data_IF_723162076725
#
_entry.id   IF_723162076725
#
_cell.length_a   1.000
_cell.length_b   1.000
_cell.length_c   1.000
_cell.angle_alpha   90.00
_cell.angle_beta   90.00
_cell.angle_gamma   90.00
#
_symmetry.space_group_name_H-M   'P 1'
#
loop_
_entity.id
_entity.type
_entity.pdbx_description
1 polymer ?
#
# COMPACT_ATOMS: atom_id res chain seq x y z
N UNK A 1 1.03 26.62 -7.17
CA UNK A 1 -0.72 25.32 -6.16
C UNK A 1 -0.68 24.48 -6.99
N UNK A 2 0.21 23.65 -7.06
CA UNK A 2 -0.35 22.42 -8.19
C UNK A 2 -1.22 21.47 -7.63
N UNK A 3 -2.42 21.69 -7.97
CA UNK A 3 -3.75 21.02 -7.73
C UNK A 3 -3.17 19.90 -7.86
N UNK A 4 -2.71 18.78 -6.85
CA UNK A 4 -2.32 17.23 -7.55
C UNK A 4 -4.14 16.84 -7.29
N UNK A 5 -3.79 16.06 -9.13
CA UNK A 5 -5.11 15.54 -9.03
C UNK A 5 -5.30 14.48 -8.09
N UNK A 6 -6.29 14.22 -7.21
CA UNK A 6 -6.83 12.79 -6.70
C UNK A 6 -6.98 11.90 -7.45
N UNK A 7 -6.13 11.52 -8.13
CA UNK A 7 -6.18 10.05 -9.30
C UNK A 7 -6.88 9.02 -8.31
N UNK A 8 -8.10 8.79 -8.76
CA UNK A 8 -9.25 8.23 -8.09
C UNK A 8 -8.83 7.18 -8.11
N UNK A 9 -7.62 6.62 -8.55
CA UNK A 9 -6.53 5.55 -8.18
C UNK A 9 -7.33 5.09 -6.63
N UNK A 10 -7.21 4.06 -6.07
CA UNK A 10 -6.99 3.31 -4.69
C UNK A 10 -5.64 2.87 -4.76
N UNK A 11 -5.20 2.76 -3.48
CA UNK A 11 -4.04 1.95 -3.45
C UNK A 11 -4.15 0.86 -2.28
N UNK A 12 -3.46 -0.61 -2.20
CA UNK A 12 -3.43 -1.38 -1.20
C UNK A 12 -1.57 -1.15 -0.68
N UNK A 13 -2.01 -1.63 0.68
CA UNK A 13 -0.64 -1.61 1.71
C UNK A 13 -0.70 -2.74 1.90
N UNK A 14 0.02 -3.42 1.32
CA UNK A 14 0.73 -5.04 2.03
C UNK A 14 1.65 -4.80 2.69
N UNK A 15 1.48 -6.04 4.14
CA UNK A 15 2.05 -6.06 5.26
C UNK A 15 2.45 -7.63 5.51
N UNK A 16 4.15 -7.74 5.05
CA UNK A 16 4.98 -9.18 5.56
C UNK A 16 4.47 -9.25 6.72
N UNK A 17 3.58 -10.29 7.03
CA UNK A 17 3.80 -10.70 8.42
C UNK A 17 4.55 -12.26 8.01
N UNK A 18 4.31 -13.06 8.81
CA UNK A 18 5.15 -14.67 9.61
C UNK A 18 5.05 -15.91 8.32
N UNK A 19 3.15 -15.48 8.27
CA UNK A 19 3.18 -16.27 7.00
C UNK A 19 2.79 -15.48 5.44
N UNK A 20 3.45 -15.02 5.62
CA UNK A 20 3.91 -14.07 3.85
C UNK A 20 2.71 -12.62 4.24
N UNK A 21 2.84 -12.02 2.62
CA UNK A 21 2.03 -10.89 2.41
C UNK A 21 0.95 -10.60 2.44
N UNK A 22 0.23 -9.50 3.22
CA UNK A 22 -1.35 -9.48 3.74
C UNK A 22 -1.84 -8.65 3.32
N UNK A 23 -2.68 -8.46 2.14
CA UNK A 23 -2.99 -7.45 1.97
C UNK A 23 -3.90 -6.71 2.76
N UNK A 24 -3.99 -4.61 3.11
CA UNK A 24 -4.85 -4.30 3.69
C UNK A 24 -6.18 -3.87 2.40
N UNK A 25 -6.80 -2.94 3.35
CA UNK A 25 -8.21 -2.72 2.44
C UNK A 25 -7.43 -1.61 1.48
N UNK A 26 -8.46 -1.21 0.06
CA UNK A 26 -8.12 -0.13 -0.94
C UNK A 26 -8.35 1.15 -0.26
N UNK A 27 -7.66 1.80 -0.15
CA UNK A 27 -7.79 3.26 0.14
C UNK A 27 -7.34 4.09 -0.88
N UNK A 28 -7.50 5.54 -0.57
CA UNK A 28 -7.02 6.73 -1.17
C UNK A 28 -5.21 6.66 -1.12
N UNK A 29 -4.61 7.43 -1.88
CA UNK A 29 -3.48 7.72 -2.18
C UNK A 29 -2.38 8.05 -0.29
N UNK A 30 -3.05 9.41 -0.28
CA UNK A 30 -3.08 10.06 0.74
C UNK A 30 -3.21 9.08 2.14
N UNK A 31 -4.02 8.00 2.32
CA UNK A 31 -4.19 7.14 3.39
C UNK A 31 -3.49 5.81 3.19
N UNK A 32 -2.86 5.59 2.30
CA UNK A 32 -1.75 4.80 2.23
C UNK A 32 -0.70 5.31 2.44
N UNK A 33 -0.25 6.28 2.08
CA UNK A 33 1.12 7.21 2.79
C UNK A 33 1.05 7.34 3.84
N UNK A 34 0.06 7.53 4.63
CA UNK A 34 -0.12 8.11 5.86
C UNK A 34 0.14 6.29 6.68
N UNK A 35 -0.24 5.24 6.05
CA UNK A 35 -0.14 3.73 6.66
C UNK A 35 1.40 3.31 6.53
N UNK A 36 1.92 3.71 5.34
CA UNK A 36 3.32 3.84 5.04
C UNK A 36 4.23 4.27 6.48
N UNK A 37 3.88 5.48 6.38
CA UNK A 37 4.58 6.47 7.40
C UNK A 37 4.69 5.86 8.82
N UNK A 38 3.37 5.34 9.24
CA UNK A 38 2.79 4.63 10.53
C UNK A 38 4.03 3.21 10.63
N UNK A 39 3.72 2.75 9.27
CA UNK A 39 5.01 1.21 9.63
C UNK A 39 6.60 1.38 9.44
N UNK A 40 6.98 2.50 8.47
CA UNK A 40 8.10 3.01 8.64
C UNK A 40 8.76 3.24 9.93
N UNK A 41 8.18 3.43 11.10
CA UNK A 41 8.88 3.54 12.15
C UNK A 41 8.81 2.37 13.05
N UNK A 42 8.27 1.28 12.45
CA UNK A 42 8.77 -0.24 12.90
C UNK A 42 9.50 -1.57 12.12
N UNK A 43 9.56 -2.63 12.43
CA UNK A 43 10.55 -3.63 11.94
C UNK A 43 9.59 -4.54 10.91
N UNK A 44 8.70 -3.64 10.16
CA UNK A 44 8.30 -4.35 9.42
C UNK A 44 8.04 -4.36 7.69
N UNK A 45 8.43 -5.02 7.10
CA UNK A 45 8.21 -5.57 5.57
C UNK A 45 6.81 -4.80 5.06
N UNK A 46 7.04 -3.64 4.29
CA UNK A 46 5.56 -3.21 3.63
C UNK A 46 5.56 -2.93 2.02
N UNK A 47 4.31 -3.03 1.18
CA UNK A 47 4.58 -2.77 -0.13
C UNK A 47 2.90 -1.69 -0.10
N UNK A 48 3.11 -0.30 -1.04
CA UNK A 48 2.09 0.20 -1.79
C UNK A 48 2.27 -0.18 -3.22
N UNK A 49 0.96 0.03 -3.19
CA UNK A 49 0.51 -0.65 -4.65
C UNK A 49 -0.87 0.17 -5.09
N UNK A 50 -1.16 0.07 -6.59
CA UNK A 50 -2.31 0.31 -7.18
C UNK A 50 -3.25 -0.78 -7.08
N UNK A 51 -4.17 -0.20 -6.87
CA UNK A 51 -5.77 -1.76 -6.67
C UNK A 51 -6.06 -0.90 -8.32
N UNK A 52 -6.80 -1.85 -8.89
CA UNK A 52 -7.12 -3.24 -8.19
C UNK A 52 -5.95 -3.85 -9.26
N UNK A 53 -5.04 -3.60 -9.22
CA UNK A 53 -4.14 -4.25 -10.36
C UNK A 53 -2.98 -5.33 -9.74
N UNK A 54 -3.00 -4.93 -8.20
CA UNK A 54 -1.71 -5.79 -7.28
C UNK A 54 -2.71 -6.93 -7.24
N UNK A 55 -2.00 -8.58 -7.11
CA UNK A 55 -2.54 -9.14 -6.45
C UNK A 55 -1.03 -9.58 -5.61
N UNK A 56 -1.00 -10.99 -4.51
CA UNK A 56 -0.10 -11.56 -4.38
C UNK A 56 1.40 -12.02 -5.11
N UNK A 57 0.90 -12.20 -6.30
CA UNK A 57 1.67 -12.85 -7.25
C UNK A 57 2.74 -11.96 -7.75
N UNK A 58 1.57 -10.59 -7.69
CA UNK A 58 2.97 -9.13 -8.21
C UNK A 58 3.84 -8.78 -7.47
N UNK A 59 3.74 -9.38 -6.19
CA UNK A 59 4.48 -9.20 -5.08
C UNK A 59 5.73 -10.42 -4.80
N UNK A 60 5.87 -11.48 -5.40
CA UNK A 60 6.84 -12.25 -5.50
C UNK A 60 8.12 -12.10 -6.50
N UNK A 61 8.72 -11.12 -6.39
CA UNK A 61 9.80 -10.96 -6.98
C UNK A 61 11.10 -11.47 -6.42
#
# INVERSE_FOLDING_TARGET
MERQKVDGRKYVVWIKGRDGWRPGKAVDRDRAEALVQRLSGGPWSYRMVPAPRTTVEDLAE
#
